data_IF_000064123299
#
_entry.id   IF_000064123299
#
_cell.length_a   1.000
_cell.length_b   1.000
_cell.length_c   1.000
_cell.angle_alpha   90.00
_cell.angle_beta   90.00
_cell.angle_gamma   90.00
#
_symmetry.space_group_name_H-M   'P 1'
#
loop_
_entity.id
_entity.type
_entity.pdbx_description
1 polymer ?
#
# COMPACT_ATOMS: atom_id res chain seq x y z
N UNK A 1 23.73 1.34 10.92
CA UNK A 1 22.70 1.72 12.24
C UNK A 1 21.78 0.29 12.42
N UNK A 2 21.71 -0.23 13.85
CA UNK A 2 21.24 -1.34 13.88
C UNK A 2 19.95 -1.31 13.43
N UNK A 3 19.11 -2.60 12.90
CA UNK A 3 18.03 -2.54 12.80
C UNK A 3 17.52 -3.30 13.58
N UNK A 4 17.86 -3.26 14.86
CA UNK A 4 17.33 -4.17 16.44
C UNK A 4 16.13 -3.97 16.64
N UNK A 5 15.10 -3.52 16.77
CA UNK A 5 13.95 -3.47 16.61
C UNK A 5 13.00 -4.06 16.06
N UNK A 6 13.46 -3.47 14.43
CA UNK A 6 12.50 -4.56 13.33
C UNK A 6 12.95 -5.64 13.34
N UNK A 7 13.57 -6.64 13.76
CA UNK A 7 14.36 -7.96 14.13
C UNK A 7 13.95 -8.45 14.30
N UNK A 8 13.01 -7.87 15.74
CA UNK A 8 12.03 -8.30 16.59
C UNK A 8 10.63 -8.25 16.28
N UNK A 9 10.60 -7.96 15.03
CA UNK A 9 8.82 -8.15 14.93
C UNK A 9 8.82 -9.18 13.39
N UNK A 10 7.37 -9.48 12.97
CA UNK A 10 7.27 -10.44 12.41
C UNK A 10 7.91 -9.66 10.93
N UNK A 11 8.42 -10.71 9.96
CA UNK A 11 8.76 -9.95 8.62
C UNK A 11 7.62 -10.65 7.76
N UNK A 12 6.79 -9.99 6.94
CA UNK A 12 5.77 -10.46 6.31
C UNK A 12 6.11 -10.05 4.91
N UNK A 13 7.16 -9.40 4.40
CA UNK A 13 8.01 -8.42 3.18
C UNK A 13 8.73 -9.74 2.73
N UNK A 14 9.98 -9.18 3.79
CA UNK A 14 11.51 -9.71 2.87
C UNK A 14 11.54 -11.12 2.72
N UNK A 15 12.29 -11.62 1.65
CA UNK A 15 12.71 -13.21 1.02
C UNK A 15 10.99 -13.77 0.83
N UNK A 16 10.01 -12.55 1.01
CA UNK A 16 8.66 -13.34 0.60
C UNK A 16 8.21 -12.91 -0.48
N UNK A 17 7.33 -14.05 -1.78
CA UNK A 17 6.88 -13.53 -2.55
C UNK A 17 6.37 -12.23 -2.49
N UNK A 18 5.73 -11.44 -1.89
CA UNK A 18 5.32 -10.37 -1.66
C UNK A 18 6.72 -9.22 -2.35
N UNK A 19 8.05 -9.12 -1.69
CA UNK A 19 9.22 -8.67 -2.18
C UNK A 19 9.48 -9.49 -3.92
N UNK A 20 9.57 -10.18 -4.40
CA UNK A 20 9.97 -11.16 -5.59
C UNK A 20 8.59 -10.31 -6.04
N UNK A 21 7.31 -10.28 -6.00
CA UNK A 21 6.55 -9.35 -6.64
C UNK A 21 6.81 -7.70 -7.11
N UNK A 22 7.11 -7.18 -5.53
CA UNK A 22 7.29 -5.60 -6.13
C UNK A 22 9.07 -5.54 -7.13
N UNK A 23 9.52 -6.71 -6.82
CA UNK A 23 11.16 -5.89 -7.29
C UNK A 23 10.63 -6.62 -8.81
N UNK A 24 9.98 -7.73 -9.61
CA UNK A 24 9.41 -7.61 -11.02
C UNK A 24 8.85 -6.81 -11.24
N UNK A 25 7.84 -6.38 -10.50
CA UNK A 25 6.45 -5.29 -11.14
C UNK A 25 6.63 -3.94 -10.72
N UNK A 26 7.75 -3.45 -10.20
CA UNK A 26 8.03 -2.08 -10.15
C UNK A 26 8.96 -1.32 -10.77
N UNK A 27 9.56 -2.59 -11.56
CA UNK A 27 10.98 -2.35 -12.29
C UNK A 27 10.67 -1.27 -13.40
N UNK A 28 10.10 -1.32 -13.99
CA UNK A 28 9.49 -0.04 -14.81
C UNK A 28 9.77 1.45 -13.90
N UNK A 29 9.83 2.08 -12.35
CA UNK A 29 9.92 3.10 -12.15
C UNK A 29 11.16 3.07 -11.29
N UNK A 30 11.65 2.26 -11.38
CA UNK A 30 13.23 2.18 -11.06
C UNK A 30 13.93 3.08 -11.43
N UNK A 31 14.69 4.45 -10.02
CA UNK A 31 15.31 5.05 -10.29
C UNK A 31 14.88 6.40 -11.32
N UNK A 32 13.24 6.48 -12.18
CA UNK A 32 12.85 7.63 -12.07
C UNK A 32 12.60 8.51 -10.98
N UNK A 33 13.10 9.94 -11.89
CA UNK A 33 12.70 10.69 -11.29
C UNK A 33 11.35 11.12 -10.70
N UNK A 34 11.13 12.17 -9.59
CA UNK A 34 9.81 12.95 -9.14
C UNK A 34 8.51 11.53 -8.79
N UNK A 35 8.95 10.44 -8.92
CA UNK A 35 7.89 9.42 -8.51
C UNK A 35 7.06 9.94 -7.34
N UNK A 36 6.13 9.37 -6.96
CA UNK A 36 4.89 9.53 -5.75
C UNK A 36 4.60 8.27 -5.48
N UNK A 37 4.64 7.46 -4.53
CA UNK A 37 4.01 6.06 -4.23
C UNK A 37 3.27 6.67 -2.70
N UNK A 38 2.84 5.94 -2.62
CA UNK A 38 1.91 5.95 -1.22
C UNK A 38 2.14 4.43 -0.99
N UNK A 39 1.95 4.18 0.28
CA UNK A 39 2.08 3.06 0.97
C UNK A 39 0.70 3.11 2.69
N UNK A 40 -0.26 2.02 2.26
CA UNK A 40 -1.42 2.22 3.53
C UNK A 40 -1.03 0.72 4.16
N UNK A 41 -1.02 1.27 5.87
CA UNK A 41 -0.52 0.06 6.43
C UNK A 41 0.88 -0.38 6.34
N UNK A 42 2.07 0.39 6.80
CA UNK A 42 3.29 0.26 6.92
C UNK A 42 3.83 -0.46 7.83
N UNK A 43 3.48 -0.54 9.20
CA UNK A 43 3.55 -1.65 10.07
C UNK A 43 5.08 -0.99 10.61
N UNK A 44 6.01 -1.91 10.86
CA UNK A 44 8.05 -1.74 10.97
C UNK A 44 8.59 -0.96 9.76
N UNK A 45 7.56 -1.40 8.63
CA UNK A 45 8.02 -0.73 7.80
C UNK A 45 9.30 -1.25 6.57
N UNK A 46 8.69 -2.49 6.31
CA UNK A 46 9.96 -3.03 5.99
C UNK A 46 9.87 -3.47 4.24
N UNK A 47 8.68 -2.94 3.75
CA UNK A 47 8.22 -3.13 2.44
C UNK A 47 8.85 -1.72 2.19
N UNK A 48 8.45 -0.44 3.04
CA UNK A 48 8.95 1.12 2.84
C UNK A 48 10.07 1.05 2.80
N UNK A 49 10.69 0.78 3.38
CA UNK A 49 12.64 0.74 3.49
C UNK A 49 13.32 0.07 2.18
N UNK A 50 12.64 -1.36 1.86
CA UNK A 50 12.84 -1.87 0.76
C UNK A 50 12.80 -0.86 -0.55
N UNK A 51 11.14 -0.56 -0.54
CA UNK A 51 11.01 0.02 -1.73
C UNK A 51 11.83 1.93 -2.31
N UNK A 52 12.13 2.41 -1.05
CA UNK A 52 12.92 3.25 -1.12
C UNK A 52 14.55 2.80 -1.82
N UNK A 53 14.78 2.21 -1.58
CA UNK A 53 16.29 1.12 -1.33
C UNK A 53 16.47 1.05 -3.03
N UNK A 54 15.71 0.18 -3.24
CA UNK A 54 15.65 -0.38 -4.36
C UNK A 54 15.04 -0.18 -5.90
N UNK A 55 13.68 0.77 -5.61
CA UNK A 55 13.02 1.54 -6.60
C UNK A 55 12.68 2.86 -6.64
N UNK A 56 12.70 3.50 -5.61
CA UNK A 56 13.13 5.44 -5.23
C UNK A 56 14.25 5.66 -5.10
N UNK A 57 15.32 5.09 -6.43
CA UNK A 57 16.59 5.39 -5.81
C UNK A 57 16.80 7.03 -6.74
N UNK A 58 16.32 7.31 -7.45
CA UNK A 58 16.56 8.63 -7.22
C UNK A 58 15.70 9.33 -6.58
N UNK A 59 16.82 11.01 -5.58
CA UNK A 59 16.34 11.04 -4.36
C UNK A 59 15.04 12.42 -4.67
N UNK A 60 14.56 12.69 -5.66
CA UNK A 60 13.56 13.74 -5.79
C UNK A 60 12.44 12.78 -5.65
N UNK A 61 12.34 11.43 -6.22
CA UNK A 61 11.30 10.45 -5.81
C UNK A 61 10.50 10.39 -4.09
N UNK A 62 9.23 10.23 -3.48
CA UNK A 62 9.10 10.34 -2.60
C UNK A 62 7.96 8.73 -1.98
N UNK A 63 7.96 8.45 -1.05
CA UNK A 63 7.07 7.18 -0.69
C UNK A 63 6.22 8.23 0.79
N UNK A 64 4.77 8.33 0.43
CA UNK A 64 4.14 8.62 1.38
C UNK A 64 3.58 7.41 1.88
N UNK A 65 3.71 7.32 3.43
CA UNK A 65 3.20 5.94 4.20
C UNK A 65 2.12 6.23 5.26
N UNK A 66 0.87 5.99 5.62
CA UNK A 66 -0.27 6.28 6.21
C UNK A 66 -0.35 5.19 6.99
N UNK A 67 -0.20 4.84 8.37
CA UNK A 67 -0.25 4.24 9.37
C UNK A 67 -0.85 4.63 10.64
N UNK A 68 -1.73 4.20 11.11
CA UNK A 68 -2.42 4.92 12.93
C UNK A 68 -1.20 4.37 13.68
N UNK A 69 -0.49 3.59 13.48
CA UNK A 69 0.09 2.77 14.74
C UNK A 69 0.13 2.69 16.03
N UNK A 70 -1.47 1.90 15.83
CA UNK A 70 -2.28 1.53 17.01
C UNK A 70 -2.85 0.26 16.58
N UNK A 71 -2.64 -0.42 15.70
CA UNK A 71 -3.00 -1.83 15.74
C UNK A 71 -4.24 -2.23 15.09
N UNK A 72 -4.80 -3.34 15.28
CA UNK A 72 -6.47 -3.95 14.74
C UNK A 72 -6.60 -5.30 15.59
N UNK A 73 -7.38 -6.21 15.67
CA UNK A 73 -7.19 -6.79 16.29
C UNK A 73 -6.91 -7.89 15.84
N UNK A 74 -6.22 -8.33 14.80
CA UNK A 74 -5.35 -9.23 13.78
C UNK A 74 -3.98 -8.89 14.96
N UNK A 75 -3.45 -7.95 15.00
CA UNK A 75 -2.32 -7.72 15.79
C UNK A 75 -2.43 -7.17 17.11
N UNK A 76 -2.76 -7.85 18.36
CA UNK A 76 -3.24 -7.41 19.76
C UNK A 76 -2.23 -8.05 20.79
N UNK A 77 -1.00 -8.93 20.02
CA UNK A 77 0.07 -9.31 20.67
C UNK A 77 1.30 -8.76 20.59
N UNK A 78 1.16 -7.36 19.91
CA UNK A 78 1.84 -6.37 19.38
C UNK A 78 2.17 -5.05 20.66
N UNK A 79 3.12 -4.77 21.21
CA UNK A 79 3.25 -3.24 21.17
C UNK A 79 3.64 -2.46 20.16
N UNK A 80 2.41 -1.22 20.05
CA UNK A 80 2.47 -0.55 18.56
C UNK A 80 3.10 0.56 18.78
N UNK A 81 3.68 1.17 20.36
CA UNK A 81 4.95 1.58 20.57
C UNK A 81 6.39 1.22 19.87
N UNK A 82 6.25 -0.02 20.37
CA UNK A 82 7.70 -0.36 19.47
C UNK A 82 7.68 -0.76 18.04
N UNK A 83 6.62 -0.91 17.39
CA UNK A 83 6.18 -0.96 16.08
C UNK A 83 6.64 0.23 15.21
N UNK A 84 6.05 1.38 15.97
CA UNK A 84 5.89 2.33 15.45
C UNK A 84 7.69 3.44 15.60
N UNK A 85 8.48 3.08 16.60
CA UNK A 85 9.31 3.29 16.62
C UNK A 85 10.58 2.45 15.70
N UNK A 86 10.32 0.86 15.20
CA UNK A 86 11.18 0.26 14.57
C UNK A 86 10.86 0.66 13.05
N UNK A 87 9.71 1.33 12.57
CA UNK A 87 9.33 2.01 11.76
C UNK A 87 10.37 3.52 11.49
N UNK A 88 10.45 4.20 12.17
CA UNK A 88 11.16 5.27 12.65
C UNK A 88 12.66 5.09 12.75
N UNK A 89 12.97 3.96 13.19
CA UNK A 89 14.68 3.45 13.39
C UNK A 89 15.08 2.70 11.77
N UNK A 90 14.42 2.53 10.98
CA UNK A 90 14.33 1.46 9.87
C UNK A 90 14.25 2.32 8.79
N UNK A 91 13.53 3.77 8.81
CA UNK A 91 13.52 4.41 7.79
C UNK A 91 14.12 6.00 7.95
N UNK A 92 14.70 6.09 8.85
CA UNK A 92 15.87 7.15 9.17
C UNK A 92 16.92 7.30 8.04
N UNK A 93 17.36 6.35 7.48
CA UNK A 93 18.61 7.35 6.62
C UNK A 93 17.30 7.45 5.36
N UNK A 94 15.99 6.98 5.51
CA UNK A 94 15.56 7.89 4.02
C UNK A 94 14.44 9.11 4.36
N UNK A 95 14.89 9.51 5.61
CA UNK A 95 13.50 11.18 5.96
C UNK A 95 13.64 11.72 4.96
N UNK A 96 14.52 12.08 3.93
CA UNK A 96 14.23 12.74 2.79
C UNK A 96 13.43 12.76 1.55
N UNK A 97 13.19 11.28 1.41
CA UNK A 97 12.57 10.22 0.79
C UNK A 97 11.00 9.96 1.20
N UNK A 98 11.11 10.07 2.64
CA UNK A 98 9.89 9.66 3.59
C UNK A 98 9.14 10.55 4.00
N UNK A 99 7.37 10.73 3.91
CA UNK A 99 6.51 11.14 4.45
C UNK A 99 5.40 10.45 5.37
N UNK A 100 5.93 9.99 6.52
CA UNK A 100 5.39 9.58 7.56
C UNK A 100 4.16 10.37 7.62
N UNK A 101 2.70 9.71 7.99
CA UNK A 101 1.62 10.03 8.28
C UNK A 101 0.92 9.13 9.43
N UNK A 102 0.90 9.99 10.31
CA UNK A 102 0.06 9.18 11.83
C UNK A 102 -1.42 9.41 11.93
N UNK A 103 -1.87 8.07 11.09
CA UNK A 103 -3.44 8.48 10.65
C UNK A 103 -4.03 7.21 10.24
N UNK A 104 -5.34 7.15 10.69
CA UNK A 104 -6.51 6.51 10.00
C UNK A 104 -6.20 6.33 8.06
N UNK A 105 -6.13 5.56 7.49
CA UNK A 105 -6.06 5.32 6.20
C UNK A 105 -7.35 6.37 5.24
N UNK A 106 -8.88 6.02 5.71
CA UNK A 106 -9.65 6.56 5.07
C UNK A 106 -10.00 8.14 5.44
N UNK A 107 -9.33 8.26 6.66
CA UNK A 107 -9.67 10.12 6.85
C UNK A 107 -8.56 10.54 6.50
N UNK A 108 -7.18 10.22 6.32
CA UNK A 108 -6.14 10.83 5.39
C UNK A 108 -6.65 10.42 4.06
N UNK A 109 -7.13 9.80 3.11
CA UNK A 109 -6.96 9.65 2.00
C UNK A 109 -8.59 10.58 1.75
N UNK A 110 -9.47 10.74 2.49
CA UNK A 110 -10.31 11.68 2.33
C UNK A 110 -9.65 13.24 2.28
N UNK A 111 -8.90 13.70 3.02
CA UNK A 111 -8.13 14.87 3.32
C UNK A 111 -7.63 15.16 2.10
N UNK A 112 -7.40 14.09 1.39
CA UNK A 112 -5.75 14.82 0.11
C UNK A 112 -6.17 13.55 -1.13
N UNK A 113 -7.62 14.20 -1.43
CA UNK A 113 -7.89 13.97 -2.77
C UNK A 113 -7.41 14.58 -3.78
N UNK A 114 -6.94 15.63 -3.85
CA UNK A 114 -6.09 16.27 -4.90
C UNK A 114 -4.82 16.01 -5.12
N UNK A 115 -4.34 14.79 -4.46
CA UNK A 115 -2.81 14.40 -4.32
C UNK A 115 -3.16 13.11 -5.49
N UNK A 116 -1.95 13.01 -6.17
CA UNK A 116 -1.73 11.80 -7.43
C UNK A 116 -0.61 10.90 -7.17
N UNK A 117 -0.79 10.07 -7.24
CA UNK A 117 0.47 8.88 -6.83
C UNK A 117 0.73 8.37 -7.90
N UNK A 118 1.84 7.12 -8.41
CA UNK A 118 2.59 6.32 -9.62
C UNK A 118 1.84 5.20 -9.01
N UNK A 119 2.31 4.71 -8.19
CA UNK A 119 1.84 3.67 -7.31
C UNK A 119 1.49 3.69 -5.65
N UNK A 120 0.42 2.70 -5.72
CA UNK A 120 -0.10 2.73 -4.38
C UNK A 120 -0.04 1.16 -4.07
N UNK A 121 0.59 1.00 -2.67
CA UNK A 121 0.28 -0.01 -2.02
C UNK A 121 -0.84 -0.24 -0.54
N UNK A 122 -1.86 -1.29 -0.96
CA UNK A 122 -2.92 -1.15 0.03
C UNK A 122 -2.74 -2.76 1.27
N UNK A 123 -2.04 -2.38 2.42
CA UNK A 123 -1.71 -3.59 2.94
C UNK A 123 -2.10 -3.02 4.65
N UNK A 124 -3.67 -2.12 4.73
CA UNK A 124 -3.88 -1.62 6.01
C UNK A 124 -4.83 -3.15 6.62
N UNK A 125 -6.33 -2.56 6.53
CA UNK A 125 -6.98 -3.26 7.60
C UNK A 125 -7.32 -4.50 6.24
N UNK A 126 -7.54 -5.92 6.84
CA UNK A 126 -7.72 -6.57 5.70
C UNK A 126 -9.38 -7.03 5.97
N UNK A 127 -10.25 -6.31 6.79
CA UNK A 127 -11.46 -6.36 7.08
C UNK A 127 -11.94 -6.33 5.61
N UNK A 128 -12.66 -6.57 4.49
CA UNK A 128 -13.99 -6.25 3.65
C UNK A 128 -14.17 -4.63 3.42
N UNK A 129 -14.71 -4.31 4.29
CA UNK A 129 -15.30 -3.23 4.43
C UNK A 129 -14.57 -2.05 4.49
N UNK A 130 -13.02 -2.51 5.19
CA UNK A 130 -11.73 -1.49 5.61
C UNK A 130 -11.13 -1.29 3.91
N UNK A 131 -10.70 -2.52 4.27
CA UNK A 131 -9.76 -2.27 2.33
C UNK A 131 -10.96 -1.84 1.29
N UNK A 132 -12.41 -2.43 1.18
CA UNK A 132 -13.05 -1.23 -0.19
C UNK A 132 -12.61 -0.14 0.26
N UNK A 133 -13.07 0.76 1.20
CA UNK A 133 -13.49 1.99 1.61
C UNK A 133 -11.72 2.31 1.26
N UNK A 134 -10.74 1.95 1.66
CA UNK A 134 -9.20 1.95 1.24
C UNK A 134 -8.88 2.28 -0.42
N UNK A 135 -9.40 1.42 -0.88
CA UNK A 135 -9.37 0.99 -2.93
C UNK A 135 -9.84 1.83 -3.28
N UNK A 136 -11.28 2.66 -3.28
CA UNK A 136 -12.43 3.53 -3.79
C UNK A 136 -11.31 4.91 -3.17
N UNK A 137 -11.14 5.11 -2.18
CA UNK A 137 -10.78 6.19 -2.82
C UNK A 137 -8.80 6.41 -2.86
N UNK A 138 -7.97 5.19 -2.19
CA UNK A 138 -6.89 4.97 -3.37
C UNK A 138 -6.96 5.18 -4.82
N UNK A 139 -8.57 4.32 -5.60
CA UNK A 139 -8.20 4.73 -7.07
C UNK A 139 -8.25 6.35 -7.49
N UNK A 140 -9.02 6.91 -6.83
CA UNK A 140 -8.70 8.37 -6.83
C UNK A 140 -7.99 8.96 -6.95
N UNK A 141 -6.84 8.63 -6.36
CA UNK A 141 -5.49 8.58 -5.69
C UNK A 141 -4.91 8.41 -7.08
N UNK A 142 -4.91 7.55 -7.78
CA UNK A 142 -4.24 6.73 -8.59
C UNK A 142 -3.85 7.54 -9.73
N UNK A 143 -2.99 7.94 -10.41
CA UNK A 143 -2.70 8.12 -11.54
C UNK A 143 -3.14 7.50 -12.94
N UNK A 144 -3.97 8.10 -14.19
CA UNK A 144 -3.67 7.18 -15.11
C UNK A 144 -2.76 6.81 -15.86
N UNK A 145 -2.19 5.14 -16.05
CA UNK A 145 -0.99 4.34 -16.43
C UNK A 145 -0.43 4.24 -14.94
N UNK A 146 -0.90 4.41 -13.93
CA UNK A 146 -0.32 4.11 -12.50
C UNK A 146 -0.60 2.55 -12.04
N UNK A 147 -0.01 1.91 -11.05
CA UNK A 147 -0.19 0.68 -10.58
C UNK A 147 -0.77 1.01 -9.24
N UNK A 148 -1.42 -0.55 -8.87
CA UNK A 148 -1.65 -0.50 -7.15
C UNK A 148 -1.82 -1.87 -7.24
N UNK A 149 -0.93 -2.65 -6.19
CA UNK A 149 -0.67 -3.55 -5.53
C UNK A 149 -1.61 -3.62 -4.34
N UNK A 150 -2.38 -4.71 -4.12
CA UNK A 150 -3.19 -4.91 -2.94
C UNK A 150 -2.94 -6.59 -2.24
N UNK A 151 -2.56 -6.32 -1.26
CA UNK A 151 -2.29 -7.43 0.02
C UNK A 151 -3.50 -8.42 -0.12
N UNK A 152 -2.70 -9.58 0.74
CA UNK A 152 -3.83 -10.57 1.37
C UNK A 152 -5.18 -11.00 0.78
N UNK A 153 -4.86 -10.96 -0.57
CA UNK A 153 -5.71 -11.87 -1.72
C UNK A 153 -6.26 -12.96 -1.57
N UNK A 154 -5.38 -13.87 -1.28
CA UNK A 154 -5.70 -14.98 -0.78
C UNK A 154 -5.54 -15.62 0.82
N UNK A 155 -5.57 -14.43 1.41
CA UNK A 155 -5.45 -14.82 3.08
C UNK A 155 -6.84 -15.03 3.54
N UNK A 156 -6.67 -16.12 4.31
CA UNK A 156 -8.10 -16.33 5.45
C UNK A 156 -8.21 -16.08 6.62
N UNK A 157 -9.29 -15.27 7.18
CA UNK A 157 -9.45 -14.52 8.13
C UNK A 157 -10.04 -16.05 9.36
N UNK A 158 -8.99 -15.90 10.54
CA UNK A 158 -9.29 -17.45 11.47
C UNK A 158 -10.71 -17.11 11.68
N UNK A 159 -11.24 -16.17 11.65
CA UNK A 159 -12.87 -16.01 12.24
C UNK A 159 -14.29 -16.62 11.04
N UNK A 160 -13.32 -16.86 9.79
CA UNK A 160 -14.38 -17.50 9.07
C UNK A 160 -14.71 -16.54 7.82
N UNK A 161 -14.80 -16.95 6.40
CA UNK A 161 -14.83 -16.43 4.87
C UNK A 161 -15.53 -15.28 4.70
N UNK A 162 -16.15 -14.91 5.77
CA UNK A 162 -16.87 -13.48 5.59
C UNK A 162 -16.32 -12.39 6.21
N UNK A 163 -15.14 -12.64 6.55
CA UNK A 163 -13.74 -11.68 6.91
C UNK A 163 -13.00 -11.64 6.03
N UNK A 164 -12.52 -12.63 4.98
CA UNK A 164 -11.45 -12.39 3.85
C UNK A 164 -11.38 -11.52 3.25
N UNK A 165 -10.46 -11.22 2.74
CA UNK A 165 -10.52 -9.54 1.67
C UNK A 165 -10.84 -10.16 0.19
N UNK A 166 -10.54 -11.33 -0.22
CA UNK A 166 -10.68 -11.57 -1.71
C UNK A 166 -11.93 -11.33 -2.07
N UNK A 167 -12.74 -11.68 -1.65
CA UNK A 167 -14.21 -11.70 -1.57
C UNK A 167 -14.42 -9.86 -2.21
N UNK A 168 -13.95 -8.55 -1.95
CA UNK A 168 -14.11 -7.21 -1.83
C UNK A 168 -13.33 -6.69 -2.48
N UNK A 169 -12.03 -8.10 -2.42
CA UNK A 169 -10.88 -7.35 -3.97
C UNK A 169 -12.12 -7.40 -4.98
N UNK A 170 -12.24 -9.00 -5.46
CA UNK A 170 -12.49 -9.03 -7.01
C UNK A 170 -13.56 -8.54 -7.28
N UNK A 171 -14.58 -8.16 -6.14
CA UNK A 171 -15.20 -6.87 -6.14
C UNK A 171 -15.25 -5.82 -6.86
N UNK A 172 -14.22 -5.23 -6.40
CA UNK A 172 -13.65 -3.93 -6.90
C UNK A 172 -12.70 -3.99 -8.14
N UNK A 173 -12.02 -5.06 -8.52
CA UNK A 173 -11.95 -5.43 -9.82
C UNK A 173 -12.52 -5.54 -11.13
N UNK A 174 -13.99 -6.10 -10.39
CA UNK A 174 -15.25 -6.16 -11.14
C UNK A 174 -15.72 -4.88 -11.57
N UNK A 175 -15.88 -3.98 -10.91
CA UNK A 175 -16.48 -2.46 -10.81
C UNK A 175 -15.16 -1.50 -11.51
N UNK A 176 -14.11 -1.49 -11.50
CA UNK A 176 -13.41 -1.08 -12.90
C UNK A 176 -12.85 -1.88 -13.95
N UNK A 177 -13.27 -2.90 -14.16
CA UNK A 177 -12.90 -3.85 -15.41
C UNK A 177 -12.60 -3.18 -16.20
N UNK A 178 -13.43 -2.42 -16.78
CA UNK A 178 -13.28 -1.45 -17.95
C UNK A 178 -12.14 -0.35 -17.76
N UNK A 179 -12.00 0.27 -16.41
CA UNK A 179 -10.68 0.87 -16.23
C UNK A 179 -9.36 0.35 -16.06
N UNK A 180 -9.64 -0.98 -15.82
CA UNK A 180 -7.74 -1.00 -15.30
C UNK A 180 -7.62 -2.42 -16.08
N UNK A 181 -6.13 -2.96 -16.07
CA UNK A 181 -6.09 -4.30 -16.69
C UNK A 181 -5.53 -5.03 -14.86
N UNK A 182 -5.80 -6.26 -15.19
CA UNK A 182 -4.70 -7.25 -13.50
C UNK A 182 -3.53 -7.59 -14.40
N UNK A 183 -2.54 -7.39 -13.49
CA UNK A 183 -1.51 -7.49 -14.29
C UNK A 183 -0.95 -8.68 -13.72
N UNK A 184 -1.18 -9.28 -12.20
CA UNK A 184 -0.98 -10.44 -11.50
C UNK A 184 -2.09 -10.68 -10.40
N UNK A 185 -2.22 -11.93 -10.40
CA UNK A 185 -3.49 -12.25 -9.10
C UNK A 185 -2.58 -13.66 -8.63
N UNK A 186 -2.48 -13.91 -7.48
CA UNK A 186 -1.84 -14.28 -7.20
C UNK A 186 -2.23 -14.14 -4.93
N UNK A 187 -0.95 -14.04 -4.77
CA UNK A 187 -1.23 -13.51 -2.93
C UNK A 187 -1.48 -12.38 -3.22
N UNK A 188 -1.12 -11.36 -3.77
CA UNK A 188 -1.39 -9.93 -4.19
C UNK A 188 -2.31 -10.12 -5.19
N UNK A 189 -2.79 -9.13 -5.61
CA UNK A 189 -3.91 -8.48 -7.02
C UNK A 189 -3.25 -7.36 -7.52
N UNK A 190 -2.47 -7.32 -7.92
CA UNK A 190 -1.72 -6.09 -8.84
C UNK A 190 -2.83 -5.17 -10.11
N UNK A 191 -2.90 -4.60 -10.36
CA UNK A 191 -3.97 -3.74 -11.27
C UNK A 191 -2.89 -2.58 -11.91
N UNK A 192 -2.89 -2.18 -13.16
CA UNK A 192 -2.73 -0.97 -14.00
C UNK A 192 -3.93 -0.52 -14.10
N UNK A 193 -3.90 1.13 -13.78
CA UNK A 193 -5.29 2.02 -14.22
C UNK A 193 -5.21 2.17 -15.69
N UNK A 194 -6.14 2.24 -16.45
CA UNK A 194 -5.95 2.98 -17.83
C UNK A 194 -5.34 4.26 -18.15
N UNK A 195 -4.48 3.96 -18.86
CA UNK A 195 -3.83 5.89 -19.33
C UNK A 195 -4.69 6.36 -19.66
N UNK A 196 -5.79 6.07 -20.22
CA UNK A 196 -6.87 6.84 -20.77
C UNK A 196 -7.97 7.15 -20.41
N UNK A 197 -7.49 6.66 -18.73
CA UNK A 197 -8.89 6.79 -18.22
C UNK A 197 -9.36 8.24 -17.81
N UNK A 198 -10.41 8.76 -17.49
CA UNK A 198 -11.25 10.56 -17.63
C UNK A 198 -11.94 9.27 -16.48
N UNK A 199 -12.01 10.17 -15.78
CA UNK A 199 -12.64 10.03 -14.52
C UNK A 199 -14.53 10.56 -14.91
N UNK A 200 -15.59 9.69 -14.41
CA UNK A 200 -16.43 10.24 -14.69
C UNK A 200 -16.68 11.51 -14.33
N UNK A 201 -17.24 12.39 -15.03
CA UNK A 201 -17.94 13.61 -14.15
C UNK A 201 -18.92 13.32 -13.75
N UNK A 202 -19.28 14.33 -12.37
CA UNK A 202 -20.49 13.75 -11.48
C UNK A 202 -22.04 14.30 -12.53
N UNK A 203 -22.52 13.57 -12.89
CA UNK A 203 -23.88 13.80 -14.04
C UNK A 203 -24.76 14.02 -13.08
N UNK A 204 -24.59 15.35 -12.82
CA UNK A 204 -26.21 15.68 -12.20
C UNK A 204 -27.11 15.99 -13.02
N UNK A 205 -28.09 15.03 -12.78
CA UNK A 205 -29.27 15.20 -13.36
C UNK A 205 -29.82 15.61 -12.50
#
# INVERSE_FOLDING_TARGET
>A
MSRELAEKLPNWFLGNKTQDDFNRLLQEFKGKPNLKFLEIGSFCGNSAAWTIENILTDKTSKLTCVDPWNGNVAHEAFDFSDVEAAFDQQLEPFKDQLIKQKAYSDEWLMKNRSKQYDFIYIDGDHMPQAFMMDALLSWELLKPGGIMAIDDYAWTHPRGSRYNPGPAIDMFVSMYSEHLEVIEKGWQVWVRKNPNYIRPEHIHE
#
